data_IF_410420513678
#
_entry.id   IF_410420513678
#
_cell.length_a   1.000
_cell.length_b   1.000
_cell.length_c   1.000
_cell.angle_alpha   90.00
_cell.angle_beta   90.00
_cell.angle_gamma   90.00
#
_symmetry.space_group_name_H-M   'P 1'
#
loop_
_entity.id
_entity.type
_entity.pdbx_description
1 polymer ?
#
# COMPACT_ATOMS: atom_id res chain seq x y z
N UNK A 1 -35.04 2.22 -1.63
CA UNK A 1 -34.09 2.14 -2.77
C UNK A 1 -33.06 2.15 -2.02
N UNK A 2 -32.28 3.18 -1.23
CA UNK A 2 -30.31 3.67 -0.99
C UNK A 2 -30.22 2.50 -0.31
N UNK A 3 -31.51 1.72 0.62
CA UNK A 3 -30.73 0.42 1.61
C UNK A 3 -30.29 -0.85 0.48
N UNK A 4 -31.15 -1.26 -0.44
CA UNK A 4 -30.43 -2.14 -1.65
C UNK A 4 -29.18 -1.71 -2.37
N UNK A 5 -28.74 -0.39 -2.36
CA UNK A 5 -27.52 0.06 -3.17
C UNK A 5 -26.40 -0.35 -1.93
N UNK A 6 -26.68 0.02 -1.07
CA UNK A 6 -25.67 -0.41 0.54
C UNK A 6 -25.43 -2.17 0.75
N UNK A 7 -26.62 -2.81 -0.07
CA UNK A 7 -26.62 -3.89 0.60
C UNK A 7 -25.49 -4.52 -0.52
N UNK A 8 -25.56 -4.40 -1.85
CA UNK A 8 -24.88 -4.26 -3.13
C UNK A 8 -23.73 -4.02 -2.83
N UNK A 9 -22.85 -2.74 -2.37
CA UNK A 9 -22.31 -2.87 -2.40
C UNK A 9 -21.10 -3.74 -0.96
N UNK A 10 -21.76 -3.91 -0.14
CA UNK A 10 -21.21 -4.64 1.16
C UNK A 10 -20.93 -5.87 1.05
N UNK A 11 -21.68 -6.36 -0.21
CA UNK A 11 -21.79 -7.70 -0.89
C UNK A 11 -20.63 -8.07 -1.96
N UNK A 12 -20.39 -6.99 -2.61
CA UNK A 12 -19.06 -6.77 -3.48
C UNK A 12 -17.38 -7.09 -2.71
N UNK A 13 -17.68 -6.00 -1.52
CA UNK A 13 -16.91 -5.99 -0.79
C UNK A 13 -16.70 -7.24 0.14
N UNK A 14 -17.39 -8.36 0.19
CA UNK A 14 -17.31 -9.37 0.92
C UNK A 14 -16.99 -10.72 0.16
N UNK A 15 -17.25 -10.30 -1.10
CA UNK A 15 -16.58 -11.63 -2.52
C UNK A 15 -15.50 -11.19 -2.99
N UNK A 16 -15.28 -9.22 -3.42
CA UNK A 16 -13.82 -9.43 -3.86
C UNK A 16 -13.18 -8.13 -2.91
N UNK A 17 -12.57 -8.37 -1.72
CA UNK A 17 -12.46 -7.15 -1.46
C UNK A 17 -10.80 -6.56 -1.87
N UNK A 18 -10.27 -7.55 -2.99
CA UNK A 18 -9.33 -6.56 -2.98
C UNK A 18 -9.40 -5.58 -4.39
N UNK A 19 -10.41 -6.21 -5.57
CA UNK A 19 -11.05 -5.36 -6.30
C UNK A 19 -11.47 -4.09 -6.48
N UNK A 20 -12.32 -4.30 -5.01
CA UNK A 20 -13.10 -3.14 -4.66
C UNK A 20 -12.15 -1.66 -3.63
N UNK A 21 -10.95 -1.91 -3.29
CA UNK A 21 -10.36 -1.23 -2.49
C UNK A 21 -9.10 -0.54 -3.68
N UNK A 22 -8.59 -1.40 -5.04
CA UNK A 22 -8.14 -1.49 -5.67
C UNK A 22 -8.42 -1.59 -6.83
N UNK A 23 -8.37 0.17 -6.58
CA UNK A 23 -9.01 1.32 -8.01
C UNK A 23 -7.60 0.76 -9.26
N UNK A 24 -7.55 1.15 -10.61
CA UNK A 24 -7.03 0.70 -11.52
C UNK A 24 -5.56 0.61 -10.61
N UNK A 25 -4.85 -0.10 -10.63
CA UNK A 25 -3.40 -0.02 -10.67
C UNK A 25 -2.81 0.94 -11.33
N UNK A 26 -2.64 2.39 -10.99
CA UNK A 26 -2.00 3.22 -12.09
C UNK A 26 -0.66 2.63 -11.73
N UNK A 27 -0.05 1.74 -12.56
CA UNK A 27 1.28 1.77 -12.63
C UNK A 27 1.67 2.63 -13.65
N UNK A 28 3.08 3.04 -13.44
CA UNK A 28 3.77 4.42 -14.45
C UNK A 28 3.24 4.43 -15.73
N UNK A 29 3.45 2.98 -16.37
CA UNK A 29 3.09 2.37 -17.56
C UNK A 29 4.77 2.36 -18.23
N UNK A 30 5.54 2.73 -17.07
CA UNK A 30 6.97 2.19 -17.63
C UNK A 30 7.48 0.79 -17.15
N UNK A 31 7.68 -0.16 -18.08
CA UNK A 31 8.17 -1.39 -17.31
C UNK A 31 8.83 -1.74 -16.07
N UNK A 32 9.97 -0.90 -16.37
CA UNK A 32 11.20 -0.71 -15.52
C UNK A 32 11.11 -0.06 -14.30
N UNK A 33 10.06 0.63 -13.96
CA UNK A 33 9.42 1.40 -12.45
C UNK A 33 8.48 0.16 -12.08
N UNK A 34 7.46 0.05 -12.86
CA UNK A 34 6.87 -0.88 -12.62
C UNK A 34 7.32 -2.15 -11.82
N UNK A 35 8.67 -2.32 -12.63
CA UNK A 35 8.95 -3.85 -11.67
C UNK A 35 9.75 -3.10 -10.56
N UNK A 36 10.10 -1.92 -10.60
CA UNK A 36 10.63 -1.71 -9.26
C UNK A 36 9.66 -1.68 -8.01
N UNK A 37 8.36 -1.04 -8.55
CA UNK A 37 7.25 -1.01 -7.48
C UNK A 37 6.74 -2.88 -6.91
N UNK A 38 7.11 -3.33 -7.62
CA UNK A 38 7.08 -5.00 -7.20
C UNK A 38 8.58 -5.38 -6.47
N UNK A 39 9.27 -5.32 -6.56
CA UNK A 39 10.41 -5.55 -5.58
C UNK A 39 10.16 -4.85 -3.95
N UNK A 40 9.54 -3.47 -4.93
CA UNK A 40 9.86 -2.59 -3.66
C UNK A 40 8.76 -3.13 -2.66
N UNK A 41 7.47 -3.97 -2.91
CA UNK A 41 6.86 -4.03 -1.92
C UNK A 41 6.68 -5.96 -1.75
N UNK A 42 7.39 -6.37 -2.16
CA UNK A 42 8.04 -8.00 -1.87
C UNK A 42 9.06 -7.49 -0.85
N UNK A 43 10.08 -6.45 -0.56
CA UNK A 43 10.59 -5.72 0.58
C UNK A 43 10.13 -5.49 1.64
N UNK A 44 9.25 -4.61 1.56
CA UNK A 44 8.37 -4.17 2.71
C UNK A 44 7.08 -5.26 3.27
N UNK A 45 6.87 -6.08 2.51
CA UNK A 45 6.03 -7.68 2.67
C UNK A 45 7.02 -8.46 3.95
N UNK A 46 8.16 -8.78 2.81
CA UNK A 46 9.62 -9.44 3.99
C UNK A 46 9.87 -8.68 5.23
N UNK A 47 9.69 -7.47 4.94
CA UNK A 47 9.98 -6.66 6.35
C UNK A 47 9.46 -6.49 7.44
N UNK A 48 8.05 -6.63 6.99
CA UNK A 48 6.66 -7.19 7.98
C UNK A 48 7.09 -8.61 8.55
N UNK A 49 7.20 -9.52 7.83
CA UNK A 49 7.06 -10.84 8.30
C UNK A 49 8.15 -11.21 9.14
N UNK A 50 9.71 -10.97 8.93
CA UNK A 50 10.80 -10.53 9.84
C UNK A 50 10.64 -9.61 11.18
N UNK A 51 9.60 -8.56 11.27
CA UNK A 51 9.80 -7.90 12.22
C UNK A 51 10.95 -6.77 12.26
N UNK A 52 11.01 -6.29 10.99
CA UNK A 52 12.68 -6.06 10.92
C UNK A 52 12.85 -4.43 10.84
N UNK A 53 13.61 -3.76 11.85
CA UNK A 53 13.96 -2.45 12.42
C UNK A 53 14.63 -1.45 11.46
N UNK A 54 14.28 -1.57 9.92
CA UNK A 54 14.28 -0.61 9.36
C UNK A 54 13.89 0.12 8.98
N UNK A 55 12.85 1.33 9.20
CA UNK A 55 12.09 1.86 8.96
C UNK A 55 12.47 3.17 8.15
N UNK A 56 13.32 3.84 8.29
CA UNK A 56 13.61 4.56 7.15
C UNK A 56 13.91 4.05 5.83
N UNK A 57 14.35 3.39 5.86
CA UNK A 57 14.55 2.44 4.62
C UNK A 57 13.05 1.97 4.10
N UNK A 58 12.48 1.33 5.09
CA UNK A 58 11.07 1.39 4.62
C UNK A 58 10.28 2.55 4.21
N UNK A 59 10.36 3.59 4.61
CA UNK A 59 9.39 5.14 4.56
C UNK A 59 10.18 5.45 2.71
N UNK A 60 11.20 5.69 2.71
CA UNK A 60 11.64 5.89 1.23
C UNK A 60 11.15 4.68 0.33
N UNK A 61 11.30 3.81 0.60
CA UNK A 61 10.76 2.76 -0.55
C UNK A 61 9.27 3.38 -0.66
N UNK A 62 8.13 3.05 0.48
CA UNK A 62 7.31 3.67 0.05
C UNK A 62 6.75 4.92 -0.20
N UNK A 63 8.07 6.48 0.05
CA UNK A 63 8.28 7.01 -1.02
C UNK A 63 7.89 7.24 -2.28
N UNK A 64 9.01 5.88 -2.69
CA UNK A 64 9.08 5.89 -3.95
C UNK A 64 8.43 5.19 -4.42
N UNK A 65 6.84 4.32 -3.44
CA UNK A 65 6.23 3.31 -4.41
C UNK A 65 4.64 4.39 -4.62
N UNK A 66 4.70 5.46 -3.68
CA UNK A 66 3.92 6.51 -3.75
C UNK A 66 4.05 7.49 -5.61
N UNK A 67 5.06 7.67 -5.73
CA UNK A 67 5.81 8.37 -6.59
C UNK A 67 5.24 7.64 -8.45
N UNK A 68 5.16 6.08 -7.66
CA UNK A 68 5.25 5.14 -8.74
C UNK A 68 3.79 5.18 -9.18
N UNK A 69 2.52 5.73 -8.43
CA UNK A 69 1.14 5.99 -8.71
C UNK A 69 0.66 4.57 -7.65
N UNK A 70 1.45 3.92 -6.76
CA UNK A 70 0.95 3.03 -5.90
C UNK A 70 -0.13 3.39 -4.57
N UNK A 71 -1.20 3.63 -4.07
CA UNK A 71 -2.16 4.22 -3.39
C UNK A 71 -1.45 4.43 -2.03
N UNK A 72 -1.43 5.57 -1.14
CA UNK A 72 -1.04 5.83 0.14
C UNK A 72 -1.67 5.36 0.99
N UNK A 73 -3.29 4.42 0.74
CA UNK A 73 -4.40 3.85 1.85
C UNK A 73 -3.80 1.80 1.61
N UNK A 74 -2.35 1.99 0.58
CA UNK A 74 -1.77 0.78 0.66
C UNK A 74 -1.18 0.14 1.94
N UNK A 75 -1.92 -1.10 2.56
CA UNK A 75 -1.45 -1.56 3.65
C UNK A 75 0.31 -1.66 4.15
N UNK A 76 0.75 -1.94 3.43
CA UNK A 76 2.29 -2.06 3.36
C UNK A 76 3.03 -0.47 3.19
N UNK A 77 2.62 0.29 2.30
CA UNK A 77 2.76 1.59 2.45
C UNK A 77 2.19 2.65 3.41
N UNK A 78 1.02 2.66 3.91
CA UNK A 78 0.53 2.74 5.03
C UNK A 78 1.41 2.93 6.36
N UNK A 79 1.97 1.62 6.33
CA UNK A 79 2.50 0.76 7.74
C UNK A 79 3.88 1.35 7.77
N UNK A 80 4.65 1.58 6.60
CA UNK A 80 5.81 1.62 6.41
C UNK A 80 6.14 3.65 7.05
N UNK A 81 5.14 4.23 6.13
CA UNK A 81 4.98 5.45 6.75
C UNK A 81 4.97 5.40 8.12
N UNK A 82 3.80 5.19 8.25
CA UNK A 82 3.46 5.20 9.79
C UNK A 82 4.52 4.91 11.13
N UNK A 83 5.07 3.89 10.37
CA UNK A 83 6.24 3.38 11.09
C UNK A 83 7.41 4.49 11.43
N UNK A 84 7.70 5.27 10.30
CA UNK A 84 8.46 6.31 10.25
C UNK A 84 7.84 7.54 10.95
N UNK A 85 6.78 8.14 10.97
CA UNK A 85 6.38 9.10 11.68
C UNK A 85 5.95 9.06 13.18
N UNK A 86 6.33 7.50 13.73
CA UNK A 86 6.19 7.18 14.81
C UNK A 86 7.29 7.75 15.52
N UNK A 87 8.49 7.79 14.50
CA UNK A 87 10.07 7.51 15.34
C UNK A 87 10.43 9.05 15.44
N UNK A 88 9.81 9.91 14.90
CA UNK A 88 10.11 11.63 14.52
C UNK A 88 9.78 12.40 15.79
N UNK A 89 8.95 11.45 16.85
CA UNK A 89 8.38 11.92 18.83
C UNK A 89 9.50 11.59 19.22
N UNK A 90 10.42 10.84 18.95
CA UNK A 90 12.11 10.55 19.72
C UNK A 90 12.95 11.87 19.90
N UNK A 91 12.99 12.45 20.17
CA UNK A 91 14.13 13.64 20.69
C UNK A 91 13.62 14.23 21.61
#
# INVERSE_FOLDING_TARGET
MRKILYLGVFLLLMHNPAEAFNGPEKGTGVPRFDDAVDKALAYLQRAVAQKEQRGGQQALVAYAMINCGVSREDPFVAKAVAAAAGRSGGV
#
